data_IF_480807886434
#
_entry.id   IF_480807886434
#
_cell.length_a   1.000
_cell.length_b   1.000
_cell.length_c   1.000
_cell.angle_alpha   90.00
_cell.angle_beta   90.00
_cell.angle_gamma   90.00
#
_symmetry.space_group_name_H-M   'P 1'
#
loop_
_entity.id
_entity.type
_entity.pdbx_description
1 polymer ?
#
# COMPACT_ATOMS: atom_id res chain seq x y z
N UNK A 1 9.24 3.20 -18.14
CA UNK A 1 9.69 1.35 -18.37
C UNK A 1 10.72 1.06 -18.99
N UNK A 2 11.47 0.18 -18.06
CA UNK A 2 12.83 0.10 -18.54
C UNK A 2 12.64 -1.42 -19.64
N UNK A 3 13.92 -1.58 -20.32
CA UNK A 3 13.56 -2.79 -21.04
C UNK A 3 13.43 -4.38 -19.91
N UNK A 4 12.18 -5.12 -20.32
CA UNK A 4 11.66 -6.09 -19.90
C UNK A 4 12.80 -6.82 -20.10
N UNK A 5 13.29 -8.28 -18.79
CA UNK A 5 14.43 -8.78 -18.82
C UNK A 5 14.01 -10.21 -18.86
N UNK A 6 13.62 -11.22 -20.04
CA UNK A 6 13.17 -12.28 -19.95
C UNK A 6 14.18 -13.14 -19.36
N UNK A 7 14.58 -14.30 -18.43
CA UNK A 7 15.23 -15.10 -18.30
C UNK A 7 14.36 -16.39 -18.47
N UNK A 8 15.37 -17.76 -18.74
CA UNK A 8 14.93 -19.27 -18.90
C UNK A 8 14.16 -19.93 -17.77
N UNK A 9 13.95 -18.62 -16.73
CA UNK A 9 12.90 -19.43 -16.19
C UNK A 9 11.32 -18.96 -16.18
N UNK A 10 10.61 -17.90 -17.19
CA UNK A 10 9.78 -17.37 -17.70
C UNK A 10 9.62 -16.54 -16.05
N UNK A 11 10.76 -15.95 -16.15
CA UNK A 11 10.21 -14.77 -15.26
C UNK A 11 10.33 -13.28 -16.34
N UNK A 12 9.88 -12.34 -15.89
CA UNK A 12 9.52 -11.21 -16.14
C UNK A 12 10.01 -9.61 -15.59
N UNK A 13 10.99 -8.99 -15.75
CA UNK A 13 11.14 -7.90 -14.62
C UNK A 13 10.52 -6.74 -15.18
N UNK A 14 10.02 -5.75 -14.30
CA UNK A 14 9.49 -4.80 -14.50
C UNK A 14 10.27 -3.31 -13.69
N UNK A 15 10.23 -2.04 -14.56
CA UNK A 15 10.58 -1.61 -13.29
C UNK A 15 9.94 0.02 -13.80
N UNK A 16 9.58 0.93 -12.80
CA UNK A 16 9.00 1.80 -12.73
C UNK A 16 9.80 3.11 -12.08
N UNK A 17 9.71 4.16 -13.21
CA UNK A 17 10.53 5.64 -12.26
C UNK A 17 8.99 6.55 -12.13
N UNK A 18 9.07 7.01 -10.93
CA UNK A 18 7.75 8.25 -10.56
C UNK A 18 8.65 9.52 -10.45
N UNK A 19 8.33 10.56 -10.94
CA UNK A 19 9.17 11.98 -10.77
C UNK A 19 8.40 12.18 -9.33
N UNK A 20 7.45 11.61 -8.77
CA UNK A 20 7.05 12.38 -7.44
C UNK A 20 6.52 10.72 -6.54
N UNK A 21 6.42 10.94 -5.45
CA UNK A 21 5.88 9.74 -4.67
C UNK A 21 4.38 10.85 -4.55
N UNK A 22 2.94 10.13 -4.42
CA UNK A 22 2.14 10.29 -4.47
C UNK A 22 0.80 9.62 -4.20
N UNK A 23 -0.56 9.79 -3.84
CA UNK A 23 -1.81 8.91 -4.18
C UNK A 23 -1.33 7.90 -5.25
N UNK A 24 -1.29 8.10 -6.40
CA UNK A 24 -1.62 7.59 -7.87
C UNK A 24 -0.50 6.38 -8.05
N UNK A 25 1.14 6.90 -7.46
CA UNK A 25 2.13 5.63 -6.84
C UNK A 25 1.32 4.80 -6.30
N UNK A 26 0.96 5.16 -5.40
CA UNK A 26 0.54 4.22 -4.10
C UNK A 26 -0.77 3.08 -4.73
N UNK A 27 -1.67 4.05 -5.31
CA UNK A 27 -2.91 3.33 -5.90
C UNK A 27 -2.19 1.86 -6.68
N UNK A 28 -1.49 2.71 -7.92
CA UNK A 28 -0.68 1.55 -9.07
C UNK A 28 -0.26 0.92 -8.23
N UNK A 29 0.65 1.09 -7.53
CA UNK A 29 1.51 -0.05 -6.68
C UNK A 29 0.65 -1.25 -5.96
N UNK A 30 -0.40 -0.61 -5.18
CA UNK A 30 -1.58 -1.93 -4.58
C UNK A 30 -1.97 -2.62 -6.02
N UNK A 31 -2.85 -1.78 -6.65
CA UNK A 31 -3.24 -2.38 -7.80
C UNK A 31 -2.68 -3.70 -8.78
N UNK A 32 -1.15 -3.30 -8.56
CA UNK A 32 -0.55 -4.47 -9.22
C UNK A 32 -0.56 -5.75 -8.58
N UNK A 33 -0.15 -5.53 -7.15
CA UNK A 33 -0.25 -6.44 -6.14
C UNK A 33 -1.30 -7.36 -5.81
N UNK A 34 -2.35 -6.72 -6.01
CA UNK A 34 -4.03 -7.21 -5.69
C UNK A 34 -4.05 -7.95 -6.70
N UNK A 35 -3.93 -7.81 -8.06
CA UNK A 35 -4.56 -8.58 -8.81
C UNK A 35 -3.69 -9.61 -8.95
N UNK A 36 -2.07 -9.88 -8.32
CA UNK A 36 -1.42 -11.32 -8.81
C UNK A 36 -1.20 -11.85 -7.35
N UNK A 37 -1.44 -11.46 -6.29
CA UNK A 37 -1.14 -12.37 -4.88
C UNK A 37 -2.25 -12.26 -3.66
N UNK A 38 -3.04 -11.24 -4.31
CA UNK A 38 -3.70 -10.88 -2.66
C UNK A 38 -5.36 -11.77 -2.51
N UNK A 39 -4.75 -12.71 -1.38
CA UNK A 39 -6.41 -13.64 -1.37
C UNK A 39 -7.89 -12.31 -1.60
N UNK A 40 -8.53 -13.00 -1.78
CA UNK A 40 -9.79 -12.31 -2.31
C UNK A 40 -10.21 -11.80 -0.68
N UNK A 41 -10.40 -12.51 0.75
CA UNK A 41 -10.31 -11.88 1.41
C UNK A 41 -10.01 -10.85 2.43
N UNK A 42 -8.47 -10.68 1.98
CA UNK A 42 -7.29 -9.79 2.52
C UNK A 42 -7.54 -8.81 1.38
N UNK A 43 -8.40 -8.63 0.27
CA UNK A 43 -8.64 -7.32 -0.33
C UNK A 43 -9.54 -6.19 0.00
N UNK A 44 -8.85 -4.80 -0.20
CA UNK A 44 -9.90 -3.86 0.09
C UNK A 44 -10.71 -3.55 -0.50
N UNK A 45 -11.45 -3.22 0.17
CA UNK A 45 -12.71 -2.27 -0.42
C UNK A 45 -12.48 -1.05 -1.15
N UNK A 46 -13.69 -0.52 -1.46
CA UNK A 46 -13.38 0.78 -2.67
C UNK A 46 -12.92 1.88 -1.24
N UNK A 47 -13.74 2.29 -0.20
CA UNK A 47 -13.31 2.84 0.73
C UNK A 47 -12.19 2.81 1.43
N UNK A 48 -12.29 1.30 1.46
CA UNK A 48 -10.65 1.09 2.47
C UNK A 48 -9.53 1.14 1.97
N UNK A 49 -9.76 1.15 0.50
CA UNK A 49 -8.75 1.90 -0.40
C UNK A 49 -8.58 3.29 -0.13
N UNK A 50 -9.37 4.00 -0.07
CA UNK A 50 -9.14 5.30 -0.12
C UNK A 50 -8.78 5.71 1.09
N UNK A 51 -8.73 5.02 2.44
CA UNK A 51 -8.20 5.21 3.25
C UNK A 51 -7.01 5.23 3.75
N UNK A 52 -6.67 3.62 2.83
CA UNK A 52 -5.33 2.97 3.38
C UNK A 52 -4.87 4.12 2.41
N UNK A 53 -4.79 4.38 1.03
CA UNK A 53 -3.41 5.37 0.03
C UNK A 53 -3.39 6.41 1.09
N UNK A 54 -4.47 7.03 1.55
CA UNK A 54 -3.95 8.17 2.19
C UNK A 54 -3.71 8.05 3.62
N UNK A 55 -3.21 7.07 4.58
CA UNK A 55 -2.58 6.08 5.63
C UNK A 55 -0.92 5.91 4.83
N UNK A 56 -0.80 5.33 4.14
CA UNK A 56 0.32 5.14 3.39
C UNK A 56 1.13 5.91 3.12
N UNK A 57 0.07 7.78 2.54
CA UNK A 57 0.96 8.57 1.85
C UNK A 57 1.41 9.61 2.73
N UNK A 58 0.69 9.11 4.26
CA UNK A 58 0.83 9.88 5.51
C UNK A 58 2.39 9.24 6.01
N UNK A 59 2.01 7.86 5.93
CA UNK A 59 3.46 6.89 6.69
C UNK A 59 4.52 7.79 5.77
N UNK A 60 4.67 7.61 4.74
CA UNK A 60 5.59 8.06 4.05
C UNK A 60 6.37 9.47 3.99
N UNK A 61 5.40 10.46 4.20
CA UNK A 61 5.66 11.71 5.10
C UNK A 61 6.20 11.55 6.09
N UNK A 62 5.90 11.09 7.00
CA UNK A 62 7.30 11.10 7.74
C UNK A 62 6.21 11.04 8.93
N UNK A 63 4.99 11.34 8.91
CA UNK A 63 3.99 11.49 10.29
C UNK A 63 3.79 10.08 11.22
N UNK A 64 3.63 10.07 12.12
CA UNK A 64 3.23 8.98 12.79
C UNK A 64 2.14 8.75 13.19
N UNK A 65 1.66 7.42 12.54
CA UNK A 65 0.06 7.34 12.69
C UNK A 65 -0.88 7.23 13.70
N UNK A 66 -0.09 7.17 15.00
CA UNK A 66 -0.48 7.26 16.23
C UNK A 66 -0.69 8.07 17.00
N UNK A 67 -0.74 9.30 16.40
CA UNK A 67 -0.84 11.06 17.11
C UNK A 67 -2.00 11.22 16.19
N UNK A 68 -2.76 12.16 17.10
CA UNK A 68 -3.85 12.68 16.93
C UNK A 68 -3.94 13.71 15.67
N UNK A 69 -2.57 14.42 15.40
CA UNK A 69 -2.67 15.05 14.15
C UNK A 69 -2.95 14.21 12.86
N UNK A 70 -2.16 12.92 12.95
CA UNK A 70 -2.66 11.89 11.79
C UNK A 70 -4.10 11.34 11.74
N UNK A 71 -4.57 11.44 12.70
CA UNK A 71 -5.84 10.51 13.05
C UNK A 71 -6.47 11.91 12.65
N UNK A 72 -6.61 13.19 13.14
CA UNK A 72 -7.16 14.07 12.47
C UNK A 72 -7.20 14.64 10.81
N UNK A 73 -5.79 14.00 9.91
CA UNK A 73 -6.28 13.94 8.71
C UNK A 73 -6.73 12.94 8.03
N UNK A 74 -6.87 11.91 8.85
CA UNK A 74 -7.65 10.81 7.78
C UNK A 74 -8.52 10.64 8.42
N UNK A 75 -9.74 11.52 9.13
CA UNK A 75 -10.83 12.06 9.81
C UNK A 75 -11.47 12.86 8.25
N UNK A 76 -9.85 13.99 7.79
CA UNK A 76 -10.79 15.11 6.24
C UNK A 76 -10.60 14.24 5.33
N UNK A 77 -10.43 12.73 5.28
CA UNK A 77 -10.30 11.99 3.58
C UNK A 77 -11.44 12.31 2.72
N UNK A 78 -11.29 13.21 1.56
CA UNK A 78 -12.14 13.41 0.59
C UNK A 78 -13.04 12.20 0.27
N UNK A 79 -14.57 12.06 0.65
CA UNK A 79 -15.29 11.17 0.21
C UNK A 79 -15.40 9.65 1.86
N UNK A 80 -14.65 10.02 2.40
CA UNK A 80 -15.36 9.31 3.95
C UNK A 80 -15.68 9.70 4.83
N UNK A 81 -15.18 11.09 5.44
CA UNK A 81 -15.73 12.25 6.33
C UNK A 81 -15.90 11.40 7.37
N UNK A 82 -14.60 10.83 8.35
CA UNK A 82 -14.90 9.92 9.06
C UNK A 82 -14.67 10.65 11.27
N UNK A 83 -15.34 9.87 11.27
CA UNK A 83 -14.84 10.94 13.19
C UNK A 83 -13.60 9.71 13.57
N UNK A 84 -13.48 10.00 14.81
CA UNK A 84 -12.68 9.34 15.31
C UNK A 84 -12.52 7.68 15.19
N UNK A 85 -13.81 7.32 15.78
CA UNK A 85 -13.92 6.05 16.08
C UNK A 85 -14.30 5.34 14.32
N UNK A 86 -14.42 6.18 13.69
CA UNK A 86 -14.15 5.51 12.24
C UNK A 86 -12.92 5.37 11.31
N UNK A 87 -11.99 6.53 12.45
CA UNK A 87 -10.55 6.18 11.97
C UNK A 87 -9.89 4.83 12.38
N UNK A 88 -10.50 4.59 13.69
CA UNK A 88 -10.01 3.01 14.44
C UNK A 88 -10.65 1.82 13.87
N UNK A 89 -11.85 1.90 13.55
CA UNK A 89 -12.75 0.75 12.46
C UNK A 89 -11.87 0.59 11.53
N UNK A 90 -11.39 1.06 10.49
CA UNK A 90 -10.70 1.09 9.26
C UNK A 90 -9.31 0.56 9.51
N UNK A 91 -8.50 1.11 10.64
CA UNK A 91 -7.11 0.30 11.08
C UNK A 91 -7.87 -0.65 11.83
N UNK A 92 -8.72 -1.38 12.49
CA UNK A 92 -8.59 -2.75 12.88
C UNK A 92 -8.99 -3.29 11.42
N UNK A 93 -9.74 -2.72 10.35
CA UNK A 93 -10.02 -3.83 9.22
C UNK A 93 -8.98 -3.78 8.83
N UNK A 94 -7.65 -2.62 8.22
CA UNK A 94 -6.74 -3.06 7.91
C UNK A 94 -5.27 -4.00 8.31
N UNK A 95 -5.10 -4.01 9.49
CA UNK A 95 -4.80 -4.99 10.21
C UNK A 95 -5.24 -6.35 10.44
N UNK A 96 -6.54 -6.79 10.21
CA UNK A 96 -6.89 -8.00 10.31
C UNK A 96 -7.08 -8.46 8.76
N UNK A 97 -6.92 -7.73 7.79
CA UNK A 97 -6.37 -7.72 6.41
C UNK A 97 -5.19 -7.93 6.36
N UNK A 98 -4.18 -7.64 7.41
CA UNK A 98 -2.72 -7.98 6.69
C UNK A 98 -2.38 -6.67 5.96
N UNK A 99 -2.83 -5.67 6.42
CA UNK A 99 -2.06 -4.43 5.38
C UNK A 99 -1.40 -3.70 6.05
N UNK A 100 -1.80 -3.38 7.07
CA UNK A 100 -0.94 -2.66 8.52
C UNK A 100 -0.25 -3.68 9.68
N UNK A 101 0.60 -3.25 10.01
CA UNK A 101 1.17 -4.12 11.25
C UNK A 101 1.63 -3.53 12.55
N UNK A 102 2.03 -4.06 13.84
CA UNK A 102 3.01 -3.22 14.43
C UNK A 102 4.12 -3.51 14.78
N UNK A 103 4.85 -2.75 15.25
CA UNK A 103 6.35 -3.22 15.20
C UNK A 103 6.54 -3.36 16.44
N UNK A 104 8.10 -4.13 16.85
CA UNK A 104 8.35 -4.07 18.14
C UNK A 104 7.78 -2.60 19.22
N UNK A 105 8.71 -1.96 19.07
CA UNK A 105 7.72 -0.90 19.67
C UNK A 105 6.47 0.17 19.47
N UNK A 106 5.37 -0.95 19.48
CA UNK A 106 4.18 -0.31 19.07
C UNK A 106 3.53 0.47 18.21
N UNK A 107 4.82 0.76 17.32
CA UNK A 107 4.52 1.38 15.56
C UNK A 107 3.65 1.05 14.88
N UNK A 108 2.68 1.74 13.91
CA UNK A 108 2.43 1.43 13.24
C UNK A 108 2.79 0.96 11.80
N UNK A 109 3.28 -0.34 11.10
CA UNK A 109 4.50 -0.25 9.97
C UNK A 109 3.16 -0.48 8.98
N UNK A 110 3.93 -0.71 7.78
CA UNK A 110 2.98 -0.71 6.70
C UNK A 110 4.51 -1.98 5.23
N UNK A 111 3.58 -2.24 4.54
CA UNK A 111 4.55 -3.47 4.13
C UNK A 111 5.58 -2.76 2.76
N UNK A 112 6.90 -3.38 2.90
CA UNK A 112 7.70 -2.57 2.81
C UNK A 112 7.83 -2.51 0.95
N UNK A 113 6.92 -3.37 0.12
CA UNK A 113 6.86 -2.29 -0.96
C UNK A 113 5.91 -1.33 -1.22
N UNK A 114 5.79 -0.62 -0.32
CA UNK A 114 4.34 0.74 -0.05
C UNK A 114 5.16 1.46 0.34
N UNK A 115 6.80 1.28 0.94
CA UNK A 115 7.27 2.29 1.46
C UNK A 115 8.09 3.45 0.61
N UNK A 116 7.97 4.52 0.75
CA UNK A 116 9.31 5.23 -0.19
C UNK A 116 10.37 5.12 -0.29
N UNK A 117 10.62 4.82 -1.49
CA UNK A 117 11.88 4.49 -2.01
C UNK A 117 12.77 5.51 -2.38
N UNK A 118 13.87 5.00 -3.84
CA UNK A 118 14.87 6.14 -4.13
C UNK A 118 13.69 6.25 -5.50
N UNK A 119 12.54 6.44 -5.30
CA UNK A 119 11.68 6.85 -6.91
C UNK A 119 11.83 5.63 -8.04
N UNK A 120 12.19 4.41 -7.34
CA UNK A 120 12.40 4.01 -8.60
C UNK A 120 11.89 2.39 -7.63
N UNK A 121 11.08 1.00 -8.51
CA UNK A 121 10.82 0.38 -8.14
C UNK A 121 10.75 -0.88 -9.04
N UNK A 122 11.21 -2.04 -8.39
CA UNK A 122 11.39 -2.89 -9.80
C UNK A 122 11.19 -4.42 -8.64
N UNK A 123 10.30 -4.85 -9.56
CA UNK A 123 9.92 -6.43 -9.02
C UNK A 123 10.02 -7.53 -10.39
N UNK A 124 9.90 -8.75 -10.01
CA UNK A 124 10.02 -9.54 -11.49
C UNK A 124 8.63 -10.61 -10.90
N UNK A 125 8.31 -11.01 -11.76
CA UNK A 125 6.87 -11.83 -11.80
C UNK A 125 7.31 -12.81 -12.30
N UNK A 126 7.14 -14.51 -11.95
CA UNK A 126 7.87 -15.55 -12.14
C UNK A 126 5.77 -16.36 -12.86
N UNK A 127 6.56 -16.04 -13.46
CA UNK A 127 5.49 -16.99 -14.74
C UNK A 127 5.32 -18.95 -14.50
N UNK A 128 4.35 -18.80 -13.83
CA UNK A 128 4.07 -21.04 -14.07
C UNK A 128 3.07 -20.92 -14.76
N UNK A 129 3.42 -22.26 -15.24
CA UNK A 129 2.37 -22.88 -16.48
C UNK A 129 2.29 -24.26 -16.01
N UNK A 130 2.07 -24.27 -14.72
CA UNK A 130 1.83 -25.75 -13.48
C UNK A 130 0.20 -25.99 -14.20
N UNK A 131 -0.04 -26.81 -14.91
CA UNK A 131 -1.18 -27.43 -15.70
C UNK A 131 -1.94 -28.74 -14.50
#
# INVERSE_FOLDING_TARGET
FNKSKMNKENQVGFSFKYPTYGLDYIEKLYSIFELSYIPKENRLTKKEKVFYYNLVFLYNMGVDLNTPEATKRLQEVDGLTLENRGVYIYKSILKKKKWIMTDKNGKLDIPPFLKKGDGKLSFFISLSHDI
#
